data_IF_055676521361
#
_entry.id   IF_055676521361
#
_cell.length_a   1.000
_cell.length_b   1.000
_cell.length_c   1.000
_cell.angle_alpha   90.00
_cell.angle_beta   90.00
_cell.angle_gamma   90.00
#
_symmetry.space_group_name_H-M   'P 1'
#
loop_
_entity.id
_entity.type
_entity.pdbx_description
1 polymer ?
#
# COMPACT_ATOMS: atom_id res chain seq x y z
N UNK A 1 -3.90 -12.80 5.40
CA UNK A 1 -3.79 -14.08 5.27
C UNK A 1 -3.61 -15.05 6.14
N UNK A 2 -3.16 -14.80 7.59
CA UNK A 2 -2.80 -15.72 8.65
C UNK A 2 -3.98 -16.05 9.31
N UNK A 3 -4.49 -14.48 9.42
CA UNK A 3 -6.58 -14.38 10.04
C UNK A 3 -7.58 -15.35 9.47
N UNK A 4 -6.89 -15.60 8.01
CA UNK A 4 -8.04 -16.50 6.68
C UNK A 4 -7.55 -17.80 6.92
N UNK A 5 -6.32 -18.04 7.52
CA UNK A 5 -6.06 -19.35 7.51
C UNK A 5 -5.21 -20.00 6.11
N UNK A 6 -4.90 -19.28 5.46
CA UNK A 6 -4.15 -19.42 4.51
C UNK A 6 -2.85 -18.90 4.46
N UNK A 7 -2.15 -20.18 3.57
CA UNK A 7 -0.94 -20.27 3.18
C UNK A 7 -0.32 -20.15 2.11
N UNK A 8 0.00 -18.80 1.35
CA UNK A 8 0.31 -18.63 -0.45
C UNK A 8 1.49 -18.83 -0.34
N UNK A 9 1.30 -19.62 -2.04
CA UNK A 9 2.40 -20.06 -2.58
C UNK A 9 3.25 -18.93 -2.94
N UNK A 10 4.61 -18.67 -2.44
CA UNK A 10 5.54 -17.70 -2.83
C UNK A 10 6.31 -17.81 -3.74
N UNK A 11 6.02 -17.18 -5.06
CA UNK A 11 6.80 -17.57 -6.50
C UNK A 11 8.23 -16.65 -6.63
N UNK A 12 7.66 -15.53 -5.88
CA UNK A 12 8.97 -14.59 -6.00
C UNK A 12 8.74 -13.36 -4.72
N UNK A 13 9.62 -13.00 -3.88
CA UNK A 13 9.94 -11.55 -3.45
C UNK A 13 10.63 -10.58 -3.90
N UNK A 14 9.67 -9.51 -3.63
CA UNK A 14 10.17 -8.52 -4.71
C UNK A 14 9.83 -6.74 -3.57
N UNK A 15 11.05 -6.05 -3.67
CA UNK A 15 11.26 -4.46 -2.60
C UNK A 15 10.38 -3.70 -3.32
N UNK A 16 10.08 -3.49 -4.67
CA UNK A 16 9.65 -2.21 -5.23
C UNK A 16 8.11 -2.69 -5.91
N UNK A 17 7.23 -2.31 -5.38
CA UNK A 17 6.27 -1.83 -5.79
C UNK A 17 5.72 -2.01 -7.64
N UNK A 18 6.87 -1.33 -8.61
CA UNK A 18 6.90 -0.74 -9.64
C UNK A 18 7.59 -2.10 -10.59
N UNK A 19 8.38 -3.12 -9.83
CA UNK A 19 9.11 -4.17 -10.58
C UNK A 19 7.80 -5.30 -9.92
N UNK A 20 6.88 -5.22 -9.23
CA UNK A 20 5.70 -6.53 -8.99
C UNK A 20 4.65 -6.08 -10.26
N UNK A 21 4.66 -4.74 -10.32
CA UNK A 21 3.64 -4.23 -11.85
C UNK A 21 4.48 -4.97 -12.88
N UNK A 22 5.98 -4.54 -13.01
CA UNK A 22 6.31 -5.05 -14.45
C UNK A 22 6.77 -6.91 -14.33
N UNK A 23 6.63 -7.36 -13.22
CA UNK A 23 6.49 -9.08 -13.48
C UNK A 23 4.76 -9.56 -13.30
N UNK A 24 3.78 -8.92 -12.98
CA UNK A 24 2.23 -9.67 -13.45
C UNK A 24 2.52 -9.08 -14.34
N UNK A 25 2.70 -7.70 -15.47
CA UNK A 25 2.03 -7.83 -16.31
C UNK A 25 3.14 -8.69 -17.44
N UNK A 26 4.41 -9.21 -16.83
CA UNK A 26 5.04 -10.14 -17.74
C UNK A 26 4.73 -11.66 -17.55
N UNK A 27 3.40 -11.89 -17.00
CA UNK A 27 2.90 -12.99 -16.78
C UNK A 27 3.73 -14.02 -15.32
N UNK A 28 4.59 -13.38 -14.71
CA UNK A 28 4.63 -13.83 -13.51
C UNK A 28 3.86 -14.83 -12.86
N UNK A 29 2.56 -14.18 -12.40
CA UNK A 29 1.23 -14.49 -11.70
C UNK A 29 0.67 -13.26 -11.13
N UNK A 30 0.51 -13.61 -10.02
CA UNK A 30 -0.60 -11.99 -9.07
C UNK A 30 0.08 -11.45 -7.95
N UNK A 31 -0.17 -10.43 -7.88
CA UNK A 31 0.54 -9.49 -6.24
C UNK A 31 -0.85 -9.19 -6.15
N UNK A 32 -0.85 -8.74 -4.82
CA UNK A 32 -1.84 -7.68 -3.68
C UNK A 32 -0.99 -6.40 -3.52
N UNK A 33 -1.74 -5.09 -3.93
CA UNK A 33 -1.03 -3.86 -3.58
C UNK A 33 -2.12 -3.01 -3.46
N UNK A 34 -1.65 -2.05 -2.35
CA UNK A 34 -2.70 -1.03 -1.63
C UNK A 34 -3.23 -0.26 -3.37
N UNK A 35 -4.27 0.23 -3.13
CA UNK A 35 -5.18 1.25 -3.96
C UNK A 35 -4.33 2.40 -4.92
N UNK A 36 -3.60 2.91 -3.95
CA UNK A 36 -2.77 4.00 -4.59
C UNK A 36 -1.92 3.56 -5.57
N UNK A 37 -1.82 2.51 -6.06
CA UNK A 37 -1.12 2.11 -7.28
C UNK A 37 -1.96 1.69 -8.41
N UNK A 38 -3.49 1.69 -8.15
CA UNK A 38 -4.41 1.92 -9.17
C UNK A 38 -4.36 2.53 -10.46
N UNK A 39 -3.39 3.22 -10.10
CA UNK A 39 -3.56 4.64 -10.66
C UNK A 39 -2.23 3.91 -12.20
N UNK A 40 -1.59 3.42 -11.81
CA UNK A 40 -0.57 1.94 -13.11
C UNK A 40 -1.77 1.62 -13.71
N UNK A 41 -1.69 1.52 -14.99
CA UNK A 41 -2.90 1.22 -16.17
C UNK A 41 -1.26 0.18 -16.88
N UNK A 42 -1.70 -0.50 -16.99
CA UNK A 42 -1.24 -1.70 -18.09
C UNK A 42 -2.07 -2.75 -19.19
N UNK A 43 -2.09 -3.28 -20.11
CA UNK A 43 -2.75 -3.31 -20.57
C UNK A 43 -3.16 -4.85 -20.38
N UNK A 44 -1.68 -5.44 -19.95
CA UNK A 44 -1.74 -7.09 -19.76
C UNK A 44 -2.26 -7.24 -18.58
N UNK A 45 -2.35 -6.86 -17.69
CA UNK A 45 -2.92 -6.78 -16.20
C UNK A 45 -4.61 -6.25 -16.41
N UNK A 46 -4.83 -6.56 -15.07
CA UNK A 46 -6.44 -5.56 -14.13
C UNK A 46 -5.95 -5.89 -13.03
N UNK A 47 -7.01 -4.92 -12.28
CA UNK A 47 -6.74 -4.34 -11.34
C UNK A 47 -8.24 -5.06 -10.41
N UNK A 48 -8.43 -5.85 -9.70
CA UNK A 48 -9.23 -6.99 -8.71
C UNK A 48 -9.49 -6.61 -7.26
N UNK A 49 -10.38 -5.53 -7.06
CA UNK A 49 -11.06 -5.05 -5.72
C UNK A 49 -10.79 -6.68 -5.22
N UNK A 50 -10.70 -6.81 -3.59
CA UNK A 50 -10.61 -7.72 -2.60
C UNK A 50 -11.78 -7.44 -2.17
N UNK A 51 -12.78 -8.35 -2.01
CA UNK A 51 -13.89 -8.28 -1.24
C UNK A 51 -14.24 -8.23 0.40
N UNK A 52 -13.46 -9.03 0.95
CA UNK A 52 -13.32 -8.74 2.35
C UNK A 52 -13.03 -7.15 3.09
N UNK A 53 -14.02 -6.34 3.71
CA UNK A 53 -13.86 -5.34 4.55
C UNK A 53 -12.53 -4.85 4.84
N UNK A 54 -11.84 -5.48 5.42
CA UNK A 54 -11.08 -6.00 6.63
C UNK A 54 -9.39 -5.97 5.50
N UNK A 55 -9.51 -5.94 4.81
CA UNK A 55 -8.82 -6.05 3.64
C UNK A 55 -8.08 -4.68 2.91
N UNK A 56 -7.76 -3.52 4.30
CA UNK A 56 -7.32 -2.69 4.06
C UNK A 56 -5.55 -2.44 4.50
N UNK A 57 -5.23 -1.10 3.60
CA UNK A 57 -3.91 -0.87 3.51
C UNK A 57 -3.81 0.60 4.65
N UNK A 58 -3.53 0.09 5.95
CA UNK A 58 -3.48 1.81 6.84
C UNK A 58 -2.08 2.22 6.59
N UNK A 59 -2.04 3.93 6.83
CA UNK A 59 -0.93 4.83 6.41
C UNK A 59 -1.52 5.37 7.54
N UNK A 60 -0.14 5.50 9.27
CA UNK A 60 0.02 6.40 10.15
C UNK A 60 0.81 7.53 10.27
N UNK A 61 0.49 8.20 10.70
CA UNK A 61 1.44 9.65 10.83
C UNK A 61 1.90 9.91 11.83
N UNK A 62 3.03 9.30 12.31
CA UNK A 62 3.53 9.42 13.74
C UNK A 62 4.88 10.24 13.88
N UNK A 63 4.59 10.52 15.85
CA UNK A 63 5.72 11.57 16.04
C UNK A 63 6.26 11.00 17.06
N UNK A 64 7.28 11.25 17.89
CA UNK A 64 7.82 11.31 19.07
C UNK A 64 7.03 11.60 20.54
N UNK A 65 6.83 10.95 21.76
CA UNK A 65 5.56 11.59 22.30
C UNK A 65 6.89 12.37 23.43
N UNK A 66 8.07 12.35 23.45
CA UNK A 66 8.55 13.31 24.41
C UNK A 66 9.65 14.04 24.04
N UNK A 67 9.69 14.12 22.45
CA UNK A 67 10.53 15.59 21.46
C UNK A 67 9.09 16.51 21.28
N UNK A 68 9.54 17.62 21.43
CA UNK A 68 8.80 18.78 21.02
C UNK A 68 9.19 18.94 19.32
N UNK A 69 8.11 18.98 18.90
CA UNK A 69 7.80 19.14 17.40
C UNK A 69 8.28 20.61 17.04
N UNK A 70 9.20 20.46 16.01
CA UNK A 70 9.68 21.55 15.14
C UNK A 70 8.55 22.33 14.83
N UNK A 71 8.14 23.83 14.73
CA UNK A 71 6.89 24.11 13.91
C UNK A 71 6.51 24.02 12.82
N UNK A 72 7.91 23.41 11.93
CA UNK A 72 7.58 22.79 10.59
C UNK A 72 6.65 21.44 10.71
N UNK A 73 7.25 20.75 11.60
CA UNK A 73 6.23 19.67 11.65
C UNK A 73 5.39 19.45 12.00
N UNK A 74 4.81 20.37 13.14
CA UNK A 74 3.51 21.07 13.48
C UNK A 74 2.79 21.41 12.58
N UNK A 75 3.10 22.18 11.51
CA UNK A 75 2.56 22.67 10.36
C UNK A 75 2.07 21.58 9.28
N UNK A 76 3.14 20.84 8.75
CA UNK A 76 3.22 19.79 8.40
C UNK A 76 1.93 18.85 8.96
N UNK A 77 1.76 18.71 9.80
CA UNK A 77 0.78 17.63 10.56
C UNK A 77 -0.55 18.24 10.21
N UNK A 78 -1.26 19.64 10.35
CA UNK A 78 -1.99 20.17 10.21
C UNK A 78 -2.49 20.37 9.09
N UNK A 79 -2.01 20.13 8.48
CA UNK A 79 -1.92 20.34 6.59
C UNK A 79 -2.12 19.00 6.00
N UNK A 80 -1.43 17.90 6.36
CA UNK A 80 -2.11 16.49 5.97
C UNK A 80 -3.36 16.08 6.82
N UNK A 81 -3.26 16.51 7.86
CA UNK A 81 -4.95 16.08 8.66
C UNK A 81 -6.21 16.71 8.30
N UNK A 82 -5.82 18.17 7.50
CA UNK A 82 -6.74 18.81 7.08
C UNK A 82 -6.90 18.62 5.51
N UNK A 83 -6.18 18.29 4.63
CA UNK A 83 -5.78 17.49 3.62
C UNK A 83 -6.74 15.79 2.98
N UNK A 84 -7.06 15.37 4.44
CA UNK A 84 -7.60 13.88 4.37
C UNK A 84 -9.33 14.26 5.01
N UNK A 85 -9.60 15.71 5.30
CA UNK A 85 -11.13 15.46 5.31
C UNK A 85 -11.66 16.22 4.31
#
# INVERSE_FOLDING_TARGET
MRRYHLTPVITQEVGEAMTIIGLVSAGLGVSILPASFKRVQLNEMRWVPIAEEDAVSEMWLVWPKHHEQSPAARNFRIHLLNALR
#
